data_IF_441532736834
#
_entry.id   IF_441532736834
#
_cell.length_a   1.000
_cell.length_b   1.000
_cell.length_c   1.000
_cell.angle_alpha   90.00
_cell.angle_beta   90.00
_cell.angle_gamma   90.00
#
_symmetry.space_group_name_H-M   'P 1'
#
loop_
_entity.id
_entity.type
_entity.pdbx_description
1 polymer ?
#
# COMPACT_ATOMS: atom_id res chain seq x y z
N UNK A 1 -2.72 18.39 12.86
CA UNK A 1 -1.54 18.04 13.36
C UNK A 1 -0.73 19.62 12.78
N UNK A 2 0.31 19.71 13.43
CA UNK A 2 1.29 20.71 13.76
C UNK A 2 1.26 21.82 12.12
N UNK A 3 1.80 20.99 11.42
CA UNK A 3 1.74 21.71 10.26
C UNK A 3 0.53 21.79 9.16
N UNK A 4 -1.05 21.75 9.52
CA UNK A 4 -1.91 21.67 8.91
C UNK A 4 -2.27 22.92 8.36
N UNK A 5 -1.87 24.42 8.87
CA UNK A 5 -1.76 25.68 8.53
C UNK A 5 -1.45 25.87 6.72
N UNK A 6 0.01 24.51 6.46
CA UNK A 6 0.13 24.89 4.90
C UNK A 6 -0.67 24.46 4.05
N UNK A 7 -2.15 24.27 4.64
CA UNK A 7 -3.00 23.34 3.69
C UNK A 7 -4.12 24.45 3.41
N UNK A 8 -3.85 25.75 4.58
CA UNK A 8 -4.85 27.32 4.51
C UNK A 8 -5.18 27.35 3.14
N UNK A 9 -4.15 27.75 1.69
CA UNK A 9 -4.20 28.08 0.18
C UNK A 9 -5.51 26.92 -0.32
N UNK A 10 -5.08 25.57 -0.13
CA UNK A 10 -5.77 25.18 -0.79
C UNK A 10 -7.21 24.52 -0.02
N UNK A 11 -7.42 24.71 1.23
CA UNK A 11 -8.87 25.21 1.90
C UNK A 11 -9.64 26.10 1.14
N UNK A 12 -10.18 25.94 -0.31
CA UNK A 12 -11.02 26.63 -0.59
C UNK A 12 -12.39 26.90 0.53
N UNK A 13 -13.02 28.28 0.26
CA UNK A 13 -13.98 28.97 1.29
C UNK A 13 -15.10 27.92 0.55
N UNK A 14 -15.35 26.88 0.62
CA UNK A 14 -16.50 26.14 0.02
C UNK A 14 -17.36 26.27 1.42
N UNK A 15 -18.89 25.99 0.98
CA UNK A 15 -20.09 25.92 1.85
C UNK A 15 -19.75 24.78 2.91
N UNK A 16 -18.78 23.56 2.84
CA UNK A 16 -18.96 22.72 3.17
C UNK A 16 -17.32 22.10 3.76
N UNK A 17 -17.60 21.88 5.01
CA UNK A 17 -16.10 21.46 5.85
C UNK A 17 -15.47 20.46 5.21
N UNK A 18 -14.07 20.96 4.37
CA UNK A 18 -13.38 19.75 4.44
C UNK A 18 -12.69 18.28 5.73
N UNK A 19 -13.19 17.41 4.50
CA UNK A 19 -12.74 16.06 5.14
C UNK A 19 -11.24 15.79 4.95
N UNK A 20 -10.24 14.82 5.87
CA UNK A 20 -9.18 13.98 5.45
C UNK A 20 -9.24 12.99 6.41
N UNK A 21 -8.52 11.94 5.92
CA UNK A 21 -8.64 10.53 6.08
C UNK A 21 -7.20 10.17 6.11
N UNK A 22 -6.73 9.50 7.29
CA UNK A 22 -5.33 9.20 6.85
C UNK A 22 -4.49 7.84 8.09
N UNK A 23 -4.47 6.71 7.86
CA UNK A 23 -4.21 5.84 8.92
C UNK A 23 -3.14 6.31 9.87
N UNK A 24 -2.89 5.88 10.86
CA UNK A 24 -1.73 5.79 11.60
C UNK A 24 -1.36 4.88 12.17
N UNK A 25 0.33 4.90 12.60
CA UNK A 25 0.30 3.28 12.86
C UNK A 25 -0.06 3.08 14.89
N UNK A 26 0.30 2.21 15.30
CA UNK A 26 -0.07 1.76 16.51
C UNK A 26 1.27 2.50 17.99
N UNK A 27 2.34 2.62 17.29
CA UNK A 27 3.55 2.61 17.63
C UNK A 27 3.94 4.18 17.53
N UNK A 28 4.47 5.08 18.84
CA UNK A 28 4.79 6.20 18.65
C UNK A 28 5.82 6.56 17.77
N UNK A 29 6.23 7.29 17.24
CA UNK A 29 5.32 8.73 16.89
C UNK A 29 4.18 8.98 16.27
N UNK A 30 3.27 7.61 16.01
CA UNK A 30 2.27 6.80 15.50
C UNK A 30 1.92 6.86 14.16
N UNK A 31 3.56 7.85 13.45
CA UNK A 31 3.21 7.98 11.91
C UNK A 31 3.20 6.60 11.23
N UNK A 32 2.54 6.96 9.82
CA UNK A 32 2.43 5.87 8.96
C UNK A 32 2.28 6.63 7.67
N UNK A 33 3.57 5.84 6.85
CA UNK A 33 4.43 6.17 5.31
C UNK A 33 3.33 5.30 4.77
N UNK A 34 2.61 5.96 3.10
CA UNK A 34 1.54 5.60 2.90
C UNK A 34 2.18 5.30 1.46
N UNK A 35 2.11 3.80 0.35
CA UNK A 35 1.80 3.65 -0.76
C UNK A 35 1.10 3.15 -1.70
N UNK A 36 0.98 3.65 -2.67
CA UNK A 36 0.19 3.22 -3.59
C UNK A 36 0.45 1.97 -4.37
N UNK A 37 0.31 0.76 -4.41
CA UNK A 37 0.22 -0.64 -5.48
C UNK A 37 -0.72 -0.83 -6.28
N UNK A 38 0.37 -0.62 -7.19
CA UNK A 38 -0.28 -1.02 -8.18
C UNK A 38 -0.35 -2.19 -9.12
N UNK A 39 -1.04 -3.43 -8.89
CA UNK A 39 -0.70 -4.78 -9.84
C UNK A 39 -1.61 -5.09 -11.12
N UNK A 40 -0.98 -4.99 -11.87
CA UNK A 40 -1.71 -6.10 -13.30
C UNK A 40 -1.08 -7.43 -12.97
N UNK A 41 -2.61 -8.27 -13.64
CA UNK A 41 -2.13 -9.92 -13.20
C UNK A 41 -1.84 -10.61 -14.59
N UNK A 42 -1.53 -11.47 -14.83
CA UNK A 42 -1.81 -12.86 -16.14
C UNK A 42 -2.18 -13.76 -15.45
N UNK A 43 -3.28 -14.23 -14.51
CA UNK A 43 -3.50 -15.31 -14.22
C UNK A 43 -4.80 -15.63 -15.03
N UNK A 44 -5.25 -17.11 -15.21
CA UNK A 44 -6.53 -17.06 -16.54
C UNK A 44 -7.77 -17.19 -15.42
N UNK A 45 -8.04 -17.53 -13.94
CA UNK A 45 -8.91 -16.96 -13.07
C UNK A 45 -8.77 -16.29 -12.48
N UNK A 46 -9.67 -15.65 -12.04
CA UNK A 46 -9.92 -14.29 -10.68
C UNK A 46 -9.14 -15.02 -9.85
N UNK A 47 -8.19 -14.07 -8.70
CA UNK A 47 -7.79 -14.89 -7.90
C UNK A 47 -8.61 -13.57 -6.77
N UNK A 48 -9.02 -13.99 -5.72
CA UNK A 48 -9.26 -13.25 -4.25
C UNK A 48 -8.61 -12.87 -3.74
N UNK A 49 -7.79 -12.08 -2.66
CA UNK A 49 -6.79 -12.59 -1.58
C UNK A 49 -6.48 -11.19 -1.39
N UNK A 50 -5.35 -11.44 0.33
CA UNK A 50 -4.72 -10.17 0.51
C UNK A 50 -3.11 -10.23 -0.12
N UNK A 51 -2.60 -8.97 -0.13
CA UNK A 51 -1.35 -8.83 -0.50
C UNK A 51 -0.43 -7.95 0.59
N UNK A 52 0.34 -8.83 1.53
CA UNK A 52 1.36 -8.13 1.94
C UNK A 52 2.60 -7.71 1.59
N UNK A 53 2.91 -6.53 1.19
CA UNK A 53 4.17 -5.95 0.94
C UNK A 53 5.30 -5.91 1.75
N UNK A 54 6.65 -6.24 1.46
CA UNK A 54 7.54 -6.00 1.67
C UNK A 54 8.47 -5.13 1.36
N UNK A 55 9.66 -4.38 1.80
CA UNK A 55 10.44 -3.55 1.34
C UNK A 55 11.67 -3.94 2.28
N UNK A 56 12.67 -3.80 1.51
CA UNK A 56 14.19 -3.78 1.81
C UNK A 56 14.96 -2.71 1.10
N UNK A 57 15.73 -2.26 2.23
CA UNK A 57 16.85 -1.59 1.61
C UNK A 57 18.24 -2.09 1.56
N UNK A 58 18.76 -0.84 0.75
CA UNK A 58 20.42 -1.39 -0.19
C UNK A 58 21.02 -2.10 1.62
N UNK A 59 20.69 -2.01 3.12
CA UNK A 59 21.44 -2.22 4.20
C UNK A 59 21.06 -4.00 4.44
N UNK A 60 20.12 -3.91 3.95
CA UNK A 60 19.62 -5.21 4.15
C UNK A 60 18.07 -5.47 5.25
N UNK A 61 17.94 -4.15 5.88
CA UNK A 61 17.03 -3.84 6.65
C UNK A 61 15.67 -4.01 5.89
N UNK A 62 14.49 -4.80 6.64
CA UNK A 62 13.21 -4.56 6.04
C UNK A 62 12.20 -4.32 6.87
N UNK A 63 10.91 -3.71 6.25
CA UNK A 63 9.86 -3.36 6.79
C UNK A 63 8.81 -4.12 6.03
N UNK A 64 7.63 -4.21 6.83
CA UNK A 64 6.37 -5.44 6.10
C UNK A 64 5.14 -4.07 6.15
N UNK A 65 4.57 -4.36 5.22
CA UNK A 65 3.53 -3.47 5.55
C UNK A 65 1.95 -3.81 6.39
N UNK A 66 1.27 -3.39 7.13
CA UNK A 66 -0.17 -3.76 7.41
C UNK A 66 -0.58 -4.09 6.30
N UNK A 67 -1.19 -5.52 6.89
CA UNK A 67 -2.36 -5.98 5.94
C UNK A 67 -3.84 -5.65 5.88
N UNK A 68 -4.18 -5.29 4.87
CA UNK A 68 -5.21 -4.52 4.36
C UNK A 68 -6.40 -5.39 5.11
N UNK A 69 -7.47 -4.84 5.79
CA UNK A 69 -8.93 -5.13 6.15
C UNK A 69 -9.41 -6.47 4.82
N UNK A 70 -9.05 -5.65 3.90
CA UNK A 70 -10.20 -6.43 2.53
C UNK A 70 -9.48 -6.77 1.47
N UNK A 71 -10.32 -7.83 1.24
CA UNK A 71 -9.19 -8.57 0.12
C UNK A 71 -9.35 -7.71 -1.09
N UNK A 72 -8.72 -8.12 -1.88
CA UNK A 72 -8.38 -7.58 -3.35
C UNK A 72 -8.97 -8.69 -4.53
N UNK A 73 -9.27 -8.44 -5.66
CA UNK A 73 -9.61 -8.96 -7.06
C UNK A 73 -8.72 -8.89 -7.94
N UNK A 74 -8.33 -9.75 -8.50
CA UNK A 74 -6.97 -9.98 -9.57
C UNK A 74 -8.19 -10.78 -10.60
N UNK A 75 -8.02 -9.76 -11.70
CA UNK A 75 -8.18 -10.18 -13.06
C UNK A 75 -7.38 -10.33 -13.99
N UNK A 76 -7.52 -11.29 -15.15
CA UNK A 76 -6.17 -11.15 -16.00
C UNK A 76 -6.08 -9.70 -16.90
N UNK A 77 -5.09 -9.25 -17.02
CA UNK A 77 -4.73 -7.68 -17.92
C UNK A 77 -5.48 -6.68 -16.84
N UNK A 78 -6.52 -6.61 -16.21
CA UNK A 78 -6.89 -5.28 -14.95
C UNK A 78 -5.65 -5.05 -13.81
N UNK A 79 -6.07 -4.01 -13.66
CA UNK A 79 -5.06 -3.19 -12.80
C UNK A 79 -5.80 -3.20 -11.49
N UNK A 80 -5.51 -3.96 -10.14
CA UNK A 80 -5.46 -3.69 -9.49
C UNK A 80 -4.80 -2.76 -8.42
N UNK A 81 -5.30 -1.57 -7.74
CA UNK A 81 -4.32 -0.73 -6.88
C UNK A 81 -5.26 -1.06 -5.27
N UNK A 82 -3.64 -0.88 -4.54
CA UNK A 82 -3.72 -1.64 -3.18
C UNK A 82 -3.37 -0.01 -2.51
N UNK A 83 -3.88 0.35 -1.42
CA UNK A 83 -3.16 1.01 -0.58
C UNK A 83 -2.75 0.06 1.08
N UNK A 84 -1.32 0.57 0.89
CA UNK A 84 -0.65 -0.19 2.13
C UNK A 84 0.28 1.18 2.82
N UNK A 85 0.09 0.37 3.77
CA UNK A 85 1.06 1.63 4.71
C UNK A 85 2.26 0.96 5.81
N UNK A 86 3.39 1.62 6.03
CA UNK A 86 4.44 1.27 6.41
C UNK A 86 4.81 2.25 8.03
N UNK A 87 5.26 2.00 9.06
CA UNK A 87 5.22 2.74 10.33
C UNK A 87 7.02 3.60 10.42
N UNK A 88 7.53 3.13 8.74
CA UNK A 88 8.46 3.69 8.83
C UNK A 88 9.04 4.13 7.69
N UNK A 89 10.19 5.20 6.92
CA UNK A 89 9.91 5.19 5.91
C UNK A 89 11.38 4.81 5.41
N UNK A 90 10.97 3.62 4.15
CA UNK A 90 12.85 3.71 3.96
C UNK A 90 12.90 4.01 2.48
N UNK A 91 13.80 5.33 2.51
CA UNK A 91 14.28 6.32 1.54
C UNK A 91 14.73 5.63 0.35
N UNK A 92 15.64 4.80 0.13
CA UNK A 92 16.26 3.92 -1.16
C UNK A 92 15.84 2.36 -0.63
N UNK A 93 14.95 2.11 -1.67
CA UNK A 93 14.29 1.10 -1.81
C UNK A 93 15.23 -0.05 -2.84
N UNK A 94 15.96 -0.90 -2.16
CA UNK A 94 16.81 -1.84 -3.33
C UNK A 94 15.45 -3.33 -3.63
N UNK A 95 14.99 -3.81 -2.89
CA UNK A 95 13.68 -4.72 -3.32
C UNK A 95 12.37 -4.95 -2.49
N UNK A 96 11.78 -5.21 -3.38
CA UNK A 96 9.80 -5.18 -2.76
C UNK A 96 9.36 -6.72 -3.20
N UNK A 97 9.32 -7.13 -1.95
CA UNK A 97 8.76 -8.77 -2.17
C UNK A 97 7.13 -8.86 -1.84
N UNK A 98 6.54 -9.45 -2.38
CA UNK A 98 4.97 -9.51 -2.20
C UNK A 98 4.65 -10.80 -1.83
N UNK A 99 3.44 -11.09 -0.66
CA UNK A 99 3.23 -11.80 -0.60
C UNK A 99 1.48 -11.88 -0.81
N UNK A 100 1.30 -13.13 -1.27
CA UNK A 100 -0.04 -13.41 -2.21
C UNK A 100 -0.86 -14.36 -0.54
N UNK A 101 -1.92 -14.22 0.03
CA UNK A 101 -2.58 -15.06 0.42
C UNK A 101 -4.23 -15.02 0.40
N UNK A 102 -4.65 -16.20 0.54
CA UNK A 102 -6.02 -15.99 0.54
C UNK A 102 -6.94 -16.25 1.66
N UNK A 103 -6.20 -16.35 3.15
CA UNK A 103 -5.92 -16.35 4.60
C UNK A 103 -6.82 -18.29 4.65
N UNK A 104 -7.16 -18.71 3.94
CA UNK A 104 -7.58 -20.48 4.24
C UNK A 104 -6.35 -20.81 4.69
N UNK A 105 -6.52 -21.67 5.48
CA UNK A 105 -5.47 -22.66 6.20
C UNK A 105 -5.31 -24.12 5.43
N UNK A 106 -6.54 -24.21 5.21
CA UNK A 106 -7.27 -25.38 4.46
C UNK A 106 -7.48 -25.08 2.40
N UNK A 107 -7.05 -25.97 2.18
CA UNK A 107 -7.32 -26.01 0.69
C UNK A 107 -6.07 -25.82 -0.24
N UNK A 108 -6.48 -25.82 -1.97
CA UNK A 108 -5.29 -25.50 -2.65
C UNK A 108 -4.77 -24.46 -2.94
N UNK A 109 -3.01 -24.06 -2.50
CA UNK A 109 -2.54 -23.13 -2.37
C UNK A 109 -2.37 -22.35 -4.24
N UNK A 110 -3.41 -21.10 -4.24
CA UNK A 110 -2.82 -20.58 -5.29
C UNK A 110 -2.03 -19.36 -5.60
N UNK A 111 -1.60 -19.97 -6.71
CA UNK A 111 -0.44 -18.79 -7.37
C UNK A 111 -1.03 -17.15 -7.73
N UNK A 112 -0.69 -16.38 -7.27
CA UNK A 112 -1.11 -15.33 -8.41
C UNK A 112 0.94 -14.69 -9.00
N UNK A 113 -0.03 -15.22 -10.66
CA UNK A 113 1.05 -14.36 -11.73
C UNK A 113 1.04 -13.12 -11.79
N UNK A 114 1.86 -11.95 -11.37
CA UNK A 114 1.98 -10.75 -11.97
C UNK A 114 2.72 -10.93 -13.55
N UNK A 115 2.42 -9.28 -13.99
CA UNK A 115 2.59 -8.60 -15.23
C UNK A 115 3.68 -7.77 -14.89
N UNK A 116 2.87 -6.90 -14.18
CA UNK A 116 3.70 -5.85 -13.69
C UNK A 116 3.43 -4.91 -12.42
N UNK A 117 3.92 -4.67 -11.75
CA UNK A 117 3.72 -3.85 -10.21
C UNK A 117 4.34 -2.73 -10.18
N UNK A 118 4.12 -1.59 -9.42
CA UNK A 118 4.21 -0.63 -9.48
C UNK A 118 3.71 0.08 -7.88
N UNK A 119 5.61 0.59 -7.10
CA UNK A 119 4.75 0.82 -5.69
C UNK A 119 5.38 2.54 -5.90
N UNK A 120 4.13 3.71 -5.16
CA UNK A 120 4.34 4.80 -5.27
C UNK A 120 4.43 5.58 -4.15
N UNK A 121 5.02 6.38 -3.79
CA UNK A 121 4.92 6.67 -2.68
C UNK A 121 3.82 7.89 -2.37
N UNK A 122 3.30 8.18 -1.31
CA UNK A 122 2.36 9.21 -1.62
C UNK A 122 2.27 10.28 -0.59
N UNK A 123 3.55 9.93 0.06
CA UNK A 123 3.97 10.84 1.05
C UNK A 123 4.91 11.58 0.78
N UNK A 124 6.22 11.33 -0.24
CA UNK A 124 7.15 11.64 -1.30
C UNK A 124 7.03 11.24 -2.26
N UNK A 125 5.93 12.16 -3.31
CA UNK A 125 5.66 11.78 -4.91
C UNK A 125 6.72 11.53 -5.79
N UNK A 126 7.66 12.20 -5.33
CA UNK A 126 8.59 13.17 -6.23
C UNK A 126 9.99 11.82 -5.98
N UNK A 127 9.53 10.88 -5.58
CA UNK A 127 10.85 10.27 -5.49
C UNK A 127 10.82 8.95 -6.41
#
# INVERSE_FOLDING_TARGET
GYHADRWKKLLIPNTSPTKAYFDTSDQDPFCMYNYLLDITTWNKSIRRGFIKVKITDYAGNTIESQMNSEASIFQQHQRAKILTGFHRDIEKIAKISLTFSTKTLIGPKYKLRILQMKLKSLNNPKR
#
